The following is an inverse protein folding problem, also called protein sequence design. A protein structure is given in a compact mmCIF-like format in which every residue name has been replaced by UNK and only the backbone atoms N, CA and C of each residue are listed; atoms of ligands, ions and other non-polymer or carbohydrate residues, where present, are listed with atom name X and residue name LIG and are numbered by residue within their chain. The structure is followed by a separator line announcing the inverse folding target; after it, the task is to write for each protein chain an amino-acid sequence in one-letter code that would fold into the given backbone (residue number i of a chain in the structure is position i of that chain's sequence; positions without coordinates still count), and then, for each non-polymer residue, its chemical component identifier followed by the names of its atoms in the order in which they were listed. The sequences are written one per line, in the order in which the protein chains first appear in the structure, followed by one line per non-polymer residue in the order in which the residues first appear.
data_IF_731374962845
#
_entry.id   IF_731374962845
#
_cell.length_a   1.000
_cell.length_b   1.000
_cell.length_c   1.000
_cell.angle_alpha   90.00
_cell.angle_beta   90.00
_cell.angle_gamma   90.00
#
_symmetry.space_group_name_H-M   'P 1'
#
loop_
_entity.id
_entity.type
_entity.pdbx_description
1 polymer ?
#
# COMPACT_ATOMS: atom_id res chain seq x y z
N UNK A 1 -5.42 20.89 -2.50
CA UNK A 1 -5.31 21.15 -2.23
C UNK A 1 -5.36 21.49 -2.14
N UNK A 2 -6.03 21.66 -1.31
CA UNK A 2 -4.87 21.71 -0.88
C UNK A 2 -5.06 22.48 -0.22
N UNK A 3 -5.76 22.29 0.10
CA UNK A 3 -5.89 22.65 0.39
C UNK A 3 -5.07 23.29 0.49
N UNK A 4 -4.82 23.28 0.72
CA UNK A 4 -4.70 24.17 1.10
C UNK A 4 -4.92 24.42 0.51
N UNK A 5 -5.57 24.95 1.21
CA UNK A 5 -5.30 25.50 1.17
C UNK A 5 -5.63 25.75 1.80
N UNK A 6 -5.48 25.38 2.10
CA UNK A 6 -7.02 26.12 2.33
C UNK A 6 -6.39 26.61 3.69
N UNK A 7 -6.52 26.25 4.05
CA UNK A 7 -6.48 27.07 5.19
C UNK A 7 -6.97 28.05 4.69
N UNK A 8 -6.52 28.14 4.54
CA UNK A 8 -6.82 29.31 4.31
C UNK A 8 -7.08 30.13 4.40
N UNK A 9 -7.28 30.58 4.49
CA UNK A 9 -7.62 31.19 3.97
C UNK A 9 -7.49 32.52 4.44
N UNK A 10 -8.42 32.68 5.35
CA UNK A 10 -8.50 33.29 5.19
C UNK A 10 -8.95 34.09 5.30
N UNK A 11 -9.14 34.66 5.87
CA UNK A 11 -9.20 35.25 5.93
C UNK A 11 -9.19 36.03 6.56
N UNK A 12 -9.55 36.34 6.65
CA UNK A 12 -9.25 37.07 7.54
C UNK A 12 -9.52 37.79 8.13
N UNK A 13 -9.58 37.60 8.47
CA UNK A 13 -9.48 38.20 9.61
C UNK A 13 -9.08 38.28 9.90
N UNK A 14 -9.66 38.42 9.80
CA UNK A 14 -9.05 38.33 10.70
C UNK A 14 -8.14 38.87 11.33
N UNK A 15 -8.24 38.53 11.52
CA UNK A 15 -7.25 38.57 12.08
C UNK A 15 -7.09 38.46 12.76
N UNK A 16 -7.09 37.99 13.24
CA UNK A 16 -6.25 37.47 13.62
C UNK A 16 -6.42 36.42 13.75
N UNK A 17 -6.55 35.86 14.21
CA UNK A 17 -6.42 34.91 14.35
C UNK A 17 -6.27 34.27 14.24
N UNK A 18 -5.71 34.56 13.77
CA UNK A 18 -5.46 33.90 13.00
C UNK A 18 -4.79 32.80 13.29
N UNK A 19 -4.55 33.01 14.17
CA UNK A 19 -3.54 31.99 13.80
C UNK A 19 -4.14 31.18 14.27
N UNK A 20 -4.47 30.98 14.20
CA UNK A 20 -4.93 29.59 14.09
C UNK A 20 -4.17 29.09 13.25
N UNK A 21 -4.68 29.10 13.09
CA UNK A 21 -4.81 27.90 12.27
C UNK A 21 -4.02 28.09 11.57
N UNK A 22 -4.08 27.71 11.95
CA UNK A 22 -3.07 27.67 11.14
C UNK A 22 -2.91 26.95 10.92
N UNK A 23 -3.42 26.31 11.77
CA UNK A 23 -3.10 25.34 11.46
C UNK A 23 -3.40 24.33 11.03
N UNK A 24 -3.86 24.84 11.56
CA UNK A 24 -5.18 23.44 11.08
C UNK A 24 -5.03 23.12 9.91
N UNK A 25 -4.72 23.51 9.26
CA UNK A 25 -4.77 23.27 8.05
C UNK A 25 -3.36 22.30 8.02
N UNK A 26 -3.39 22.05 8.27
CA UNK A 26 -2.24 21.63 7.87
C UNK A 26 -1.97 20.57 8.15
N UNK A 27 -1.67 20.59 8.08
CA UNK A 27 -1.82 19.40 7.82
C UNK A 27 -1.66 18.47 7.72
N UNK A 28 -1.60 18.12 8.01
CA UNK A 28 -1.62 17.18 8.21
C UNK A 28 -0.24 16.24 7.27
N UNK A 29 0.14 15.81 7.62
CA UNK A 29 0.88 15.52 7.04
C UNK A 29 1.16 13.97 7.73
N UNK A 30 0.92 12.89 6.60
CA UNK A 30 1.16 11.77 7.24
C UNK A 30 2.58 11.63 7.59
N UNK A 31 2.69 10.49 8.65
CA UNK A 31 3.82 10.12 8.66
C UNK A 31 4.03 8.87 7.99
N UNK A 32 5.88 9.44 6.84
CA UNK A 32 5.92 8.27 6.22
C UNK A 32 6.02 6.70 6.76
N UNK A 33 5.54 5.54 6.47
CA UNK A 33 5.57 4.44 6.95
C UNK A 33 7.10 3.77 6.79
N UNK A 34 7.70 3.45 7.55
CA UNK A 34 9.33 3.01 7.31
C UNK A 34 9.12 1.78 7.28
N UNK A 35 10.23 1.06 6.79
CA UNK A 35 10.69 0.00 6.61
C UNK A 35 10.06 -1.17 7.05
N UNK A 36 10.57 -0.65 8.76
CA UNK A 36 10.69 -1.31 9.97
C UNK A 36 9.21 -1.80 10.61
N UNK A 37 8.45 -1.05 10.21
CA UNK A 37 6.67 -1.13 10.37
C UNK A 37 6.39 -2.38 9.29
N UNK A 38 7.14 -2.61 8.55
CA UNK A 38 6.62 -3.95 7.49
C UNK A 38 7.12 -5.09 7.12
N UNK A 39 8.59 -5.19 7.63
CA UNK A 39 9.64 -6.14 7.72
C UNK A 39 9.34 -7.43 8.83
N UNK A 40 9.12 -8.62 8.64
CA UNK A 40 8.85 -9.34 9.39
C UNK A 40 7.33 -9.47 9.77
N UNK A 41 6.63 -8.92 8.55
CA UNK A 41 5.00 -9.24 8.84
C UNK A 41 4.58 -9.71 7.84
N UNK A 42 3.67 -10.18 7.56
CA UNK A 42 2.92 -11.41 6.86
C UNK A 42 1.34 -10.77 6.59
N UNK A 43 0.60 -10.32 5.29
CA UNK A 43 0.05 -9.51 5.17
C UNK A 43 -0.72 -11.03 4.32
N UNK A 44 -2.40 -10.76 4.56
CA UNK A 44 -3.56 -11.54 3.39
C UNK A 44 -4.12 -10.53 2.85
N UNK A 45 -4.23 -10.80 1.48
CA UNK A 45 -5.34 -10.29 0.70
C UNK A 45 -6.82 -10.24 1.04
N UNK A 46 -7.36 -9.07 1.22
CA UNK A 46 -8.69 -8.89 1.55
C UNK A 46 -9.68 -8.71 0.58
N UNK A 47 -9.48 -7.46 0.16
CA UNK A 47 -9.97 -6.79 -0.83
C UNK A 47 -9.19 -6.06 -2.16
N UNK A 48 -10.21 -5.97 -3.32
CA UNK A 48 -9.58 -5.30 -4.57
C UNK A 48 -10.55 -4.39 -4.98
N UNK A 49 -10.21 -2.97 -5.00
CA UNK A 49 -10.74 -1.99 -5.61
C UNK A 49 -12.59 -1.91 -4.52
N UNK A 50 -12.28 -2.55 -3.40
CA UNK A 50 -13.21 -1.93 -2.54
C UNK A 50 -14.26 -3.72 -2.35
N UNK A 51 -13.81 -4.31 -3.42
CA UNK A 51 -14.53 -5.96 -3.38
C UNK A 51 -13.53 -7.09 -2.96
N UNK A 52 -14.66 -7.50 -1.73
CA UNK A 52 -14.23 -8.77 -0.84
C UNK A 52 -13.39 -9.53 -2.11
N UNK A 53 -12.27 -10.76 -1.71
CA UNK A 53 -11.63 -11.25 -2.06
C UNK A 53 -11.95 -12.90 -1.99
N UNK A 54 -12.76 -13.80 -2.78
CA UNK A 54 -12.39 -14.82 -2.38
C UNK A 54 -11.26 -15.81 -3.11
N UNK A 55 -10.22 -16.54 -2.09
CA UNK A 55 -8.96 -17.13 -2.26
C UNK A 55 -9.32 -18.58 -2.34
N UNK A 56 -10.37 -18.88 -2.08
CA UNK A 56 -10.72 -20.69 -2.18
C UNK A 56 -9.79 -21.01 -0.66
N UNK A 57 -9.08 -22.04 -1.26
CA UNK A 57 -8.34 -22.74 -0.36
C UNK A 57 -6.90 -22.22 -0.51
N UNK A 58 -6.67 -20.90 -1.16
CA UNK A 58 -5.28 -21.10 -0.88
C UNK A 58 -5.10 -19.22 -0.72
N UNK A 59 -4.67 -19.01 0.06
CA UNK A 59 -4.49 -17.38 1.19
C UNK A 59 -3.46 -16.65 -0.62
N UNK A 60 -4.06 -15.05 -0.52
CA UNK A 60 -3.33 -14.75 -1.31
C UNK A 60 -2.50 -13.63 -0.52
N UNK A 61 -0.97 -13.91 -0.40
CA UNK A 61 -0.22 -13.03 0.35
C UNK A 61 0.78 -12.29 0.33
N UNK A 62 1.49 -11.59 1.53
CA UNK A 62 2.20 -10.40 1.05
C UNK A 62 2.94 -10.48 2.25
N UNK A 63 4.93 -11.03 2.05
CA UNK A 63 5.23 -10.48 3.16
C UNK A 63 6.38 -9.84 2.99
N UNK A 64 6.82 -9.23 4.30
CA UNK A 64 8.08 -8.34 3.74
C UNK A 64 9.08 -8.91 4.83
N UNK A 65 10.41 -9.84 4.45
CA UNK A 65 11.32 -10.00 5.43
C UNK A 65 12.46 -9.44 5.61
N UNK A 66 13.42 -9.57 5.94
CA UNK A 66 14.91 -8.94 5.82
C UNK A 66 15.15 -7.73 4.81
N UNK A 67 15.47 -6.51 5.17
CA UNK A 67 15.84 -6.01 4.36
C UNK A 67 14.99 -5.21 3.41
N UNK A 68 13.25 -5.73 3.97
CA UNK A 68 12.36 -5.31 2.52
C UNK A 68 12.42 -6.43 1.70
N UNK A 69 13.00 -7.41 1.55
CA UNK A 69 12.39 -8.44 0.59
C UNK A 69 11.19 -8.71 0.52
N UNK A 70 10.40 -8.61 -0.51
CA UNK A 70 9.45 -9.12 -0.62
C UNK A 70 8.95 -10.17 -1.67
N UNK A 71 7.74 -10.85 -0.59
CA UNK A 71 7.39 -12.62 -1.50
C UNK A 71 5.75 -12.48 -1.29
N UNK A 72 5.29 -12.88 -2.29
CA UNK A 72 4.01 -13.08 -2.18
C UNK A 72 3.13 -14.10 -3.50
N UNK A 73 2.04 -13.97 -3.21
CA UNK A 73 1.07 -14.76 -4.25
C UNK A 73 0.08 -13.73 -4.83
N UNK A 74 -0.54 -14.57 -6.12
CA UNK A 74 -1.66 -14.23 -6.88
C UNK A 74 -2.04 -15.39 -7.16
N UNK A 75 -2.19 -15.41 -8.65
CA UNK A 75 -1.85 -16.84 -9.48
C UNK A 75 -0.65 -17.07 -9.18
N UNK A 76 0.22 -16.69 -10.00
CA UNK A 76 1.90 -16.82 -9.29
C UNK A 76 2.58 -16.55 -8.26
N UNK A 77 4.13 -16.77 -7.94
CA UNK A 77 4.56 -16.58 -6.34
C UNK A 77 5.32 -15.44 -7.34
N UNK A 78 5.43 -14.60 -6.51
CA UNK A 78 6.47 -13.39 -7.16
C UNK A 78 7.28 -13.14 -5.35
N UNK A 79 8.72 -12.41 -5.95
CA UNK A 79 9.80 -11.95 -5.02
C UNK A 79 10.69 -10.86 -5.32
N UNK A 80 10.60 -9.96 -4.70
CA UNK A 80 11.66 -9.17 -5.17
C UNK A 80 12.30 -8.35 -4.31
N UNK A 81 13.05 -7.38 -4.67
CA UNK A 81 13.78 -6.19 -3.27
C UNK A 81 13.13 -5.03 -3.23
N UNK A 82 12.51 -4.92 -2.04
CA UNK A 82 11.17 -3.88 -1.80
C UNK A 82 12.34 -2.70 -1.73
N UNK A 83 11.65 -1.28 -2.14
CA UNK A 83 12.08 0.21 -1.54
C UNK A 83 11.27 0.84 -1.68
N UNK A 84 11.29 1.46 -0.33
CA UNK A 84 10.05 2.48 0.03
C UNK A 84 11.20 3.58 -0.02
N UNK A 85 9.99 4.58 -0.26
CA UNK A 85 10.96 6.22 -0.26
C UNK A 85 9.33 7.07 -0.72
N UNK A 86 9.41 7.73 0.51
CA UNK A 86 8.27 8.83 1.00
C UNK A 86 6.71 8.53 0.33
N UNK A 87 6.42 7.67 1.10
CA UNK A 87 5.28 6.31 1.32
C UNK A 87 4.98 5.49 -0.25
N UNK A 88 5.89 5.53 -0.66
CA UNK A 88 6.08 4.77 -1.97
C UNK A 88 6.63 3.77 -2.12
N UNK A 89 6.05 2.25 -2.52
CA UNK A 89 6.72 1.15 -2.32
C UNK A 89 7.15 0.76 -3.90
N UNK A 90 8.72 0.26 -4.07
CA UNK A 90 8.67 -0.37 -5.89
C UNK A 90 9.57 -1.20 -5.37
N UNK A 91 9.36 -2.39 -6.31
CA UNK A 91 9.96 -3.56 -5.64
C UNK A 91 10.89 -3.80 -7.47
N UNK A 92 12.45 -3.89 -6.45
CA UNK A 92 13.28 -4.12 -7.86
C UNK A 92 13.53 -5.85 -8.03
N UNK A 93 14.05 -5.71 -9.22
CA UNK A 93 14.47 -7.77 -9.29
C UNK A 93 12.98 -8.39 -9.15
N UNK A 94 12.05 -7.93 -9.43
CA UNK A 94 10.70 -8.46 -9.21
C UNK A 94 10.41 -10.07 -9.99
N UNK A 95 10.59 -10.94 -10.19
CA UNK A 95 10.60 -11.99 -10.71
C UNK A 95 9.31 -13.19 -10.19
N UNK A 96 8.76 -14.03 -11.07
CA UNK A 96 7.08 -14.41 -10.84
C UNK A 96 7.22 -15.45 -11.74
N UNK A 97 6.58 -16.08 -11.07
CA UNK A 97 6.23 -17.51 -11.85
C UNK A 97 5.74 -17.36 -13.16
N UNK A 98 5.70 -18.39 -13.70
CA UNK A 98 4.65 -18.03 -14.72
C UNK A 98 3.52 -18.91 -15.42
N UNK A 99 2.47 -19.71 -14.57
CA UNK A 99 1.48 -20.72 -14.80
C UNK A 99 0.51 -19.34 -15.24
N UNK A 100 -0.70 -20.28 -15.56
CA UNK A 100 -2.02 -19.46 -15.84
C UNK A 100 -2.73 -20.19 -15.29
N UNK A 101 -3.43 -19.44 -14.31
CA UNK A 101 -4.43 -20.26 -13.79
C UNK A 101 -6.03 -20.56 -14.26
N UNK A 102 -6.95 -21.17 -13.71
CA UNK A 102 -7.93 -21.37 -14.45
C UNK A 102 -9.06 -20.12 -14.32
N UNK A 103 -8.89 -19.73 -12.71
CA UNK A 103 -9.84 -18.72 -12.40
C UNK A 103 -9.19 -17.51 -13.03
N UNK A 104 -9.91 -16.99 -13.70
CA UNK A 104 -9.30 -15.69 -14.29
C UNK A 104 -8.72 -14.53 -13.69
N UNK A 105 -9.59 -14.04 -12.16
CA UNK A 105 -9.67 -13.45 -11.81
C UNK A 105 -8.12 -13.20 -10.89
N UNK A 106 -7.28 -14.53 -10.64
CA UNK A 106 -6.13 -15.02 -10.30
C UNK A 106 -4.96 -14.09 -10.73
N UNK A 107 -5.15 -14.94 -12.57
CA UNK A 107 -4.34 -14.00 -13.66
C UNK A 107 -4.45 -12.34 -13.81
N UNK A 108 -5.67 -12.00 -13.57
CA UNK A 108 -5.67 -10.29 -13.58
C UNK A 108 -5.25 -9.62 -12.29
N UNK A 109 -5.36 -10.34 -11.20
CA UNK A 109 -4.29 -10.00 -10.07
C UNK A 109 -3.15 -10.09 -10.41
N UNK A 110 -2.39 -11.04 -10.79
CA UNK A 110 -0.96 -11.11 -11.53
C UNK A 110 -0.52 -10.30 -12.01
N UNK A 111 -1.28 -9.22 -13.33
CA UNK A 111 -0.57 -8.67 -13.72
C UNK A 111 -0.75 -7.48 -13.07
N UNK A 112 -2.04 -7.35 -12.32
CA UNK A 112 -2.08 -5.95 -11.46
C UNK A 112 -1.53 -5.54 -10.31
N UNK A 113 -0.73 -6.53 -9.93
CA UNK A 113 0.52 -6.69 -8.36
C UNK A 113 1.64 -6.28 -9.10
N UNK A 114 1.96 -6.92 -10.19
CA UNK A 114 3.28 -6.95 -10.88
C UNK A 114 3.51 -5.35 -11.24
N UNK A 115 2.83 -4.78 -11.84
CA UNK A 115 2.53 -3.62 -12.44
C UNK A 115 2.33 -2.41 -11.12
N UNK A 116 2.02 -2.43 -10.42
CA UNK A 116 2.03 -1.97 -9.23
C UNK A 116 3.55 -1.67 -8.25
N UNK A 117 3.80 -2.78 -8.25
CA UNK A 117 5.30 -3.29 -7.50
C UNK A 117 6.60 -3.02 -8.73
N UNK A 118 6.11 -2.65 -9.52
CA UNK A 118 7.29 -2.35 -10.89
C UNK A 118 7.04 -1.28 -10.79
N UNK A 119 6.26 -0.33 -10.82
CA UNK A 119 6.31 1.44 -11.35
C UNK A 119 6.31 2.40 -9.92
N UNK A 120 5.88 1.18 -8.76
CA UNK A 120 5.34 2.11 -7.41
C UNK A 120 4.17 2.00 -7.21
N UNK A 121 3.44 1.71 -5.83
CA UNK A 121 2.44 2.34 -5.12
C UNK A 121 2.32 2.89 -4.12
N UNK A 122 1.48 3.65 -3.59
CA UNK A 122 1.46 4.47 -2.84
C UNK A 122 1.25 3.25 -1.21
N UNK A 123 1.59 3.26 -0.11
CA UNK A 123 1.61 2.28 1.00
C UNK A 123 0.83 3.21 2.17
N UNK A 124 -0.26 2.42 2.70
CA UNK A 124 -0.46 3.42 3.71
C UNK A 124 -0.67 2.09 5.01
N UNK A 125 -0.11 2.38 6.05
CA UNK A 125 -0.64 1.75 7.42
C UNK A 125 -1.48 1.52 8.07
N UNK A 126 -2.46 1.06 8.72
CA UNK A 126 -3.21 1.52 10.01
C UNK A 126 -3.67 0.70 10.59
N UNK A 127 -2.70 0.31 11.91
CA UNK A 127 -3.32 -0.38 12.53
C UNK A 127 -2.60 -2.14 12.15
N UNK A 128 -3.39 -2.68 11.67
CA UNK A 128 -3.62 -4.38 11.30
C UNK A 128 -3.95 -4.51 9.64
N UNK A 129 -4.10 -3.14 9.05
CA UNK A 129 -4.24 -3.02 7.68
C UNK A 129 -3.59 -2.28 6.56
N UNK A 130 -2.75 -3.11 5.78
CA UNK A 130 -2.14 -2.52 4.43
C UNK A 130 -2.69 -2.46 3.54
N UNK A 131 -2.67 -1.05 3.36
CA UNK A 131 -3.26 -0.86 1.77
C UNK A 131 -1.69 -0.58 1.04
N UNK A 132 -2.32 -0.98 -0.56
CA UNK A 132 -1.25 -0.30 -2.00
C UNK A 132 -2.43 0.22 -2.58
N UNK A 133 -2.14 1.19 -3.14
CA UNK A 133 -2.70 1.97 -4.19
C UNK A 133 -1.88 2.43 -5.22
N UNK A 134 -2.61 2.91 -6.50
CA UNK A 134 -2.21 3.16 -7.39
C UNK A 134 -3.55 4.28 -7.99
N UNK A 135 -3.61 4.73 -9.07
CA UNK A 135 -4.33 5.81 -9.60
C UNK A 135 -5.70 4.71 -10.53
N UNK A 136 -5.15 3.44 -10.66
CA UNK A 136 -5.77 2.79 -11.19
C UNK A 136 -6.73 0.99 -10.20
N UNK A 137 -5.53 0.74 -9.55
CA UNK A 137 -5.81 0.02 -8.36
C UNK A 137 -5.88 0.09 -6.84
N UNK A 138 -6.30 -0.28 -5.82
CA UNK A 138 -6.02 -0.47 -4.31
C UNK A 138 -6.46 -1.87 -4.24
N UNK A 139 -5.08 -2.55 -3.00
CA UNK A 139 -5.32 -3.68 -2.79
C UNK A 139 -5.20 -3.61 -0.81
N UNK A 140 -5.69 -4.08 -0.11
CA UNK A 140 -6.08 -3.87 0.71
C UNK A 140 -5.88 -5.62 1.30
N UNK A 141 -5.29 -5.48 2.67
CA UNK A 141 -4.07 -6.39 3.54
C UNK A 141 -4.64 -6.58 4.78
N UNK A 142 -4.81 -7.52 5.09
CA UNK A 142 -4.58 -7.86 7.19
C UNK A 142 -3.66 -7.94 7.38
N UNK A 143 -2.85 -7.95 8.32
CA UNK A 143 -2.36 -8.48 8.56
C UNK A 143 -2.54 -9.45 9.38
N UNK A 144 -1.93 -10.82 9.23
CA UNK A 144 -1.87 -11.99 9.59
C UNK A 144 -0.84 -12.42 10.58
N UNK A 145 0.04 -12.37 10.65
CA UNK A 145 1.20 -13.15 11.48
C UNK A 145 2.54 -12.32 11.72
N UNK A 146 3.16 -12.51 12.53
CA UNK A 146 4.98 -12.06 12.38
C UNK A 146 5.46 -13.26 11.96
N UNK A 147 6.34 -13.08 11.65
CA UNK A 147 7.20 -13.95 10.50
C UNK A 147 8.34 -14.27 11.97
N UNK A 148 8.28 -15.00 11.74
CA UNK A 148 9.76 -15.45 12.95
C UNK A 148 11.09 -16.73 12.10
#
# INVERSE_FOLDING_TARGET
MVNILMCSLKKAAALLAAVTVLGGCVYNSKVSIRPEQLQHHRFVLESVNGHAVKSGDKLLELSFGENMHIYGNMCNTFMGDGALSLGELKVKNLAMTGRLCTDSQLNTLDAAVSKMLRNGAQVDLTENQLTLATASDSLVYKLADLMH
#
